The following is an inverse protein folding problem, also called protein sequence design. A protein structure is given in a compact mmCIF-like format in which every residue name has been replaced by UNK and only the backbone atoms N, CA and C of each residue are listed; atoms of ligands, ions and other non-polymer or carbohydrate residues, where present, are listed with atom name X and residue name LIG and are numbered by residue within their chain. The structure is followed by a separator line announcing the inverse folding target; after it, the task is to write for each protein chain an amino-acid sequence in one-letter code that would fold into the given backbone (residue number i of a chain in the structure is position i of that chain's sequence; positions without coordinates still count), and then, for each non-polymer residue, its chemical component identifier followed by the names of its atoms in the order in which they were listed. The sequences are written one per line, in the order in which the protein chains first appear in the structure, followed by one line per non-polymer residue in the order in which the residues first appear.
data_IF_043970246335
#
_entry.id   IF_043970246335
#
_cell.length_a   1.000
_cell.length_b   1.000
_cell.length_c   1.000
_cell.angle_alpha   90.00
_cell.angle_beta   90.00
_cell.angle_gamma   90.00
#
_symmetry.space_group_name_H-M   'P 1'
#
loop_
_entity.id
_entity.type
_entity.pdbx_description
1 polymer ?
#
# COMPACT_ATOMS: atom_id res chain seq x y z
N UNK A 1 4.66 3.74 21.15
CA UNK A 1 4.64 5.06 19.72
C UNK A 1 4.74 3.52 18.55
N UNK A 2 4.05 3.08 17.74
CA UNK A 2 4.35 1.84 16.84
C UNK A 2 5.64 2.72 15.96
N UNK A 3 6.11 1.83 15.47
CA UNK A 3 7.46 2.10 15.20
C UNK A 3 6.54 2.51 13.27
N UNK A 4 7.49 3.70 12.93
CA UNK A 4 6.66 4.02 11.55
C UNK A 4 7.00 2.91 10.23
N UNK A 5 7.51 2.15 10.42
CA UNK A 5 8.00 0.98 9.59
C UNK A 5 7.46 -0.03 9.86
N UNK A 6 6.48 -0.38 10.51
CA UNK A 6 5.88 -1.35 10.87
C UNK A 6 4.30 -0.73 10.09
N UNK A 7 3.80 0.16 10.33
CA UNK A 7 2.46 0.39 9.26
C UNK A 7 2.62 -0.15 7.88
N UNK A 8 1.28 -0.76 7.87
CA UNK A 8 0.61 -1.66 6.73
C UNK A 8 1.19 -0.73 5.32
N UNK A 9 0.20 0.57 5.23
CA UNK A 9 0.46 1.72 4.51
C UNK A 9 1.45 2.19 3.62
N UNK A 10 2.80 2.24 4.60
CA UNK A 10 4.43 2.38 4.72
C UNK A 10 4.83 0.98 3.70
N UNK A 11 4.40 -0.16 3.73
CA UNK A 11 5.23 -0.91 3.55
C UNK A 11 4.07 -1.54 2.06
N UNK A 12 2.61 -1.14 1.49
CA UNK A 12 1.71 -2.09 0.97
C UNK A 12 2.07 -0.73 -0.51
N UNK A 13 1.79 0.59 0.07
CA UNK A 13 1.46 1.42 -0.74
C UNK A 13 2.92 1.97 -1.95
N UNK A 14 4.24 1.75 -1.29
CA UNK A 14 5.82 2.09 -1.97
C UNK A 14 5.36 0.26 -3.24
N UNK A 15 5.02 -0.98 -2.61
CA UNK A 15 5.22 -1.82 -3.71
C UNK A 15 4.24 -1.77 -4.72
N UNK A 16 2.93 -1.42 -4.63
CA UNK A 16 1.95 -1.19 -5.07
C UNK A 16 2.54 -0.09 -6.21
N UNK A 17 2.69 1.11 -5.77
CA UNK A 17 3.29 2.08 -6.93
C UNK A 17 4.20 1.77 -7.76
N UNK A 18 5.22 0.67 -7.50
CA UNK A 18 6.78 0.16 -8.20
C UNK A 18 5.64 -0.92 -8.83
N UNK A 19 5.03 -1.35 -8.67
CA UNK A 19 4.14 -2.91 -9.22
C UNK A 19 3.18 -1.88 -10.45
N UNK A 20 2.68 -0.68 -10.36
CA UNK A 20 1.51 0.17 -11.25
C UNK A 20 2.71 0.37 -12.13
N UNK A 21 4.42 1.39 -11.53
CA UNK A 21 5.04 1.60 -12.96
C UNK A 21 5.69 0.17 -13.77
N UNK A 22 5.66 -1.06 -13.16
CA UNK A 22 6.11 -2.20 -14.10
C UNK A 22 4.60 -2.75 -15.15
N UNK A 23 3.42 -2.43 -14.30
CA UNK A 23 2.66 -2.83 -14.94
C UNK A 23 1.75 -1.64 -16.52
N UNK A 24 2.47 -0.32 -15.88
CA UNK A 24 1.77 0.18 -17.57
C UNK A 24 3.11 0.60 -18.61
N UNK A 25 4.23 -0.01 -18.03
CA UNK A 25 5.50 -0.39 -18.89
C UNK A 25 5.23 -1.84 -19.67
N UNK A 26 4.53 -2.62 -19.01
CA UNK A 26 4.23 -3.40 -19.61
C UNK A 26 2.51 -3.67 -20.74
N UNK A 27 2.25 -2.45 -20.79
CA UNK A 27 0.72 -2.11 -21.29
C UNK A 27 -0.43 -2.18 -20.88
N UNK A 28 -0.05 -2.38 -19.77
CA UNK A 28 -1.48 -2.32 -18.62
C UNK A 28 -1.96 -0.81 -18.89
N UNK A 29 -3.54 -1.02 -19.04
CA UNK A 29 -4.52 0.01 -19.11
C UNK A 29 -5.52 0.03 -17.90
N UNK A 30 -5.60 1.24 -17.58
CA UNK A 30 -6.91 1.50 -16.70
C UNK A 30 -7.94 1.33 -17.75
N UNK A 31 -9.47 0.78 -17.67
CA UNK A 31 -10.10 1.07 -18.16
C UNK A 31 -11.05 2.96 -17.30
N UNK A 32 -10.63 3.53 -18.48
CA UNK A 32 -10.86 4.84 -18.28
C UNK A 32 -12.57 4.57 -17.18
N UNK A 33 -12.72 5.63 -16.20
CA UNK A 33 -13.43 5.94 -15.17
C UNK A 33 -13.35 6.88 -14.36
N UNK A 34 -13.07 7.95 -14.62
CA UNK A 34 -12.55 9.49 -13.28
C UNK A 34 -11.23 9.17 -13.06
N UNK A 35 -10.81 10.22 -11.93
CA UNK A 35 -10.06 9.79 -10.86
C UNK A 35 -10.49 9.15 -9.99
N UNK A 36 -10.21 7.90 -9.76
CA UNK A 36 -11.32 6.95 -8.25
C UNK A 36 -10.13 7.49 -6.92
N UNK A 37 -10.49 8.30 -6.70
CA UNK A 37 -9.70 8.57 -5.53
C UNK A 37 -9.89 7.85 -3.94
N UNK A 38 -9.18 7.33 -3.62
CA UNK A 38 -9.18 5.98 -2.03
C UNK A 38 -9.28 7.49 -0.80
N UNK A 39 -10.14 7.38 0.01
CA UNK A 39 -9.51 8.22 0.96
C UNK A 39 -9.84 7.05 2.49
N UNK A 40 -9.12 7.40 3.09
CA UNK A 40 -9.01 6.52 4.74
C UNK A 40 -8.91 7.41 5.80
N UNK A 41 -10.03 7.34 6.39
CA UNK A 41 -10.29 8.24 7.58
C UNK A 41 -9.28 8.27 8.61
N UNK A 42 -8.44 9.50 8.98
CA UNK A 42 -7.31 9.65 9.93
C UNK A 42 -7.69 10.14 11.12
N UNK A 43 -8.80 10.44 11.86
CA UNK A 43 -9.15 11.10 12.75
C UNK A 43 -10.11 12.09 12.90
N UNK A 44 -9.84 13.23 13.81
CA UNK A 44 -10.40 14.43 13.31
C UNK A 44 -9.75 15.74 13.87
N UNK A 45 -10.34 16.70 12.95
CA UNK A 45 -9.71 18.25 13.82
C UNK A 45 -10.58 18.69 14.82
N UNK A 46 -10.13 18.79 15.68
CA UNK A 46 -10.46 19.27 17.40
C UNK A 46 -10.15 20.70 17.70
N UNK A 47 -11.30 21.79 18.11
CA UNK A 47 -10.67 22.71 18.77
C UNK A 47 -11.63 23.26 19.63
N UNK A 48 -10.99 23.47 21.33
CA UNK A 48 -11.67 23.27 22.43
C UNK A 48 -12.24 21.87 22.66
N UNK A 49 -11.67 20.55 22.45
CA UNK A 49 -11.99 19.52 22.70
C UNK A 49 -13.37 19.09 21.63
N UNK A 50 -14.02 19.76 20.56
CA UNK A 50 -15.23 19.28 19.97
C UNK A 50 -14.31 19.22 18.06
N UNK A 51 -15.39 18.21 18.13
CA UNK A 51 -14.85 17.96 16.16
C UNK A 51 -15.06 19.13 15.22
N UNK A 52 -14.66 19.79 14.67
CA UNK A 52 -14.89 20.85 13.68
C UNK A 52 -14.58 20.45 11.89
N UNK A 53 -13.82 19.13 12.08
CA UNK A 53 -13.94 18.35 10.57
C UNK A 53 -13.35 17.26 11.17
N UNK A 54 -12.32 16.44 9.79
CA UNK A 54 -12.09 15.51 9.46
C UNK A 54 -10.54 15.48 8.85
N UNK A 55 -10.13 14.54 10.00
CA UNK A 55 -8.49 14.05 9.19
C UNK A 55 -8.66 12.83 7.71
N UNK A 56 -7.98 13.28 6.77
CA UNK A 56 -8.37 11.97 5.73
C UNK A 56 -6.79 12.28 5.03
N UNK A 57 -6.72 10.61 5.07
CA UNK A 57 -5.24 10.59 4.01
C UNK A 57 -5.77 10.14 2.78
N UNK A 58 -5.44 10.81 1.67
CA UNK A 58 -5.92 10.62 0.44
C UNK A 58 -4.96 9.48 -0.79
N UNK A 59 -5.47 8.89 -1.34
CA UNK A 59 -4.69 7.99 -2.28
C UNK A 59 -5.12 8.27 -3.51
N UNK A 60 -4.43 8.37 -5.28
CA UNK A 60 -5.27 8.49 -6.10
C UNK A 60 -3.98 8.49 -7.01
N UNK A 61 -4.53 8.11 -8.38
CA UNK A 61 -3.83 7.92 -9.85
C UNK A 61 -3.35 9.00 -10.20
N UNK A 62 -2.64 9.94 -11.09
CA UNK A 62 -2.48 10.61 -12.04
C UNK A 62 -1.22 10.49 -12.72
N UNK A 63 -1.42 10.63 -14.01
CA UNK A 63 -0.53 10.84 -14.88
C UNK A 63 0.19 8.87 -15.05
N UNK A 64 -0.50 8.03 -14.12
CA UNK A 64 0.26 6.35 -14.20
C UNK A 64 0.87 6.56 -12.96
N UNK A 65 0.85 7.44 -11.82
CA UNK A 65 1.56 7.40 -10.74
C UNK A 65 1.02 7.35 -9.86
N UNK A 66 0.94 6.90 -8.62
CA UNK A 66 0.64 6.81 -7.27
C UNK A 66 0.68 8.02 -6.48
N UNK A 67 -0.30 8.48 -5.62
CA UNK A 67 0.05 9.56 -5.16
C UNK A 67 -0.31 9.45 -4.00
N UNK A 68 -0.17 9.94 -2.59
CA UNK A 68 -1.02 10.19 -1.27
C UNK A 68 -0.26 11.74 -0.90
N UNK A 69 -1.86 12.07 0.27
CA UNK A 69 -1.41 13.06 1.15
C UNK A 69 -2.26 13.13 2.17
N UNK A 70 -2.04 13.76 3.11
CA UNK A 70 -2.82 13.56 4.01
C UNK A 70 -3.55 15.37 4.28
N UNK A 71 -5.10 15.61 4.61
CA UNK A 71 -5.54 16.89 3.94
C UNK A 71 -6.60 17.12 5.52
N UNK A 72 -6.69 17.88 5.84
CA UNK A 72 -7.71 18.43 7.07
C UNK A 72 -9.11 19.35 5.96
N UNK A 73 -10.35 18.36 6.21
CA UNK A 73 -11.53 19.19 5.19
C UNK A 73 -11.90 20.58 5.88
N UNK A 74 -11.31 20.88 7.30
CA UNK A 74 -11.84 21.98 8.06
C UNK A 74 -10.59 23.19 7.87
N UNK A 75 -8.87 23.13 8.34
CA UNK A 75 -8.79 24.11 8.28
C UNK A 75 -7.16 23.63 6.94
N UNK A 76 -6.98 24.53 6.03
CA UNK A 76 -6.35 24.61 5.17
C UNK A 76 -4.73 24.77 5.69
N UNK A 77 -4.52 25.49 7.16
CA UNK A 77 -3.50 26.23 7.57
C UNK A 77 -2.84 24.02 8.45
N UNK A 78 -3.88 23.47 8.83
CA UNK A 78 -3.67 22.56 9.89
C UNK A 78 -2.58 21.63 9.64
N UNK A 79 -1.67 21.31 10.50
CA UNK A 79 -1.02 20.33 10.46
C UNK A 79 -1.04 19.26 10.11
N UNK A 80 -1.74 18.57 10.04
CA UNK A 80 -2.07 17.60 9.50
C UNK A 80 -1.76 17.39 8.06
N UNK A 81 -2.17 18.46 7.45
CA UNK A 81 -1.75 18.63 5.64
C UNK A 81 -0.40 18.19 5.77
N UNK A 82 -0.72 17.82 4.72
CA UNK A 82 0.92 17.32 3.94
C UNK A 82 1.26 17.92 1.98
N UNK A 83 2.01 18.15 1.64
CA UNK A 83 2.07 18.18 0.31
C UNK A 83 1.79 16.44 0.06
N UNK A 84 2.20 16.53 -1.80
CA UNK A 84 1.59 15.38 -2.76
C UNK A 84 2.64 14.72 -2.43
N UNK A 85 3.08 13.30 -1.73
CA UNK A 85 3.87 12.35 -1.73
C UNK A 85 3.68 11.45 -3.09
N UNK A 86 4.62 10.97 -3.56
CA UNK A 86 5.08 9.88 -4.52
C UNK A 86 4.58 9.01 -3.66
N UNK A 87 3.64 7.86 -4.31
CA UNK A 87 3.32 6.54 -3.65
C UNK A 87 4.54 6.19 -3.60
N UNK A 88 5.61 5.72 -4.23
CA UNK A 88 6.95 4.91 -4.35
C UNK A 88 8.03 5.25 -3.05
N UNK A 89 7.70 6.88 -2.74
CA UNK A 89 8.63 7.19 -1.67
C UNK A 89 8.38 7.00 -0.60
N UNK A 90 8.76 5.83 -0.02
CA UNK A 90 8.39 5.09 1.60
C UNK A 90 8.80 5.93 2.35
N UNK A 91 10.00 6.86 2.52
CA UNK A 91 10.28 7.62 3.41
C UNK A 91 9.24 8.62 3.81
N UNK A 92 8.87 9.00 2.62
CA UNK A 92 8.17 10.42 2.59
C UNK A 92 6.24 9.93 3.33
N UNK A 93 6.16 8.61 3.05
CA UNK A 93 4.91 8.11 3.35
C UNK A 93 5.04 7.87 4.71
N UNK A 94 6.17 7.40 5.49
CA UNK A 94 6.50 7.67 7.43
C UNK A 94 6.28 8.64 7.77
N UNK A 95 6.41 9.91 7.31
CA UNK A 95 5.95 11.00 7.36
C UNK A 95 4.36 11.56 7.82
N UNK A 96 3.38 10.40 7.51
CA UNK A 96 2.07 10.56 7.53
C UNK A 96 1.33 10.03 8.97
N UNK A 97 0.57 10.91 9.08
CA UNK A 97 -0.01 10.34 10.83
C UNK A 97 -1.14 8.92 10.55
N UNK A 98 -0.43 7.98 10.32
CA UNK A 98 -0.99 6.37 9.75
C UNK A 98 -1.68 6.23 11.12
N UNK A 99 -1.41 6.39 12.44
CA UNK A 99 -1.63 5.67 13.58
C UNK A 99 -3.43 5.91 13.66
N UNK A 100 -4.08 6.29 13.05
CA UNK A 100 -5.58 6.70 13.24
C UNK A 100 -6.23 5.91 12.48
N UNK A 101 -5.45 4.91 11.39
CA UNK A 101 -6.62 4.41 10.47
C UNK A 101 -6.87 3.08 10.96
N UNK A 102 -7.70 2.39 10.58
CA UNK A 102 -8.23 1.24 11.06
C UNK A 102 -7.42 0.42 9.67
N UNK A 103 -6.42 -0.55 10.30
CA UNK A 103 -5.68 -1.83 9.59
C UNK A 103 -6.61 -2.87 9.28
N UNK A 104 -7.57 -3.33 9.60
CA UNK A 104 -8.48 -3.90 9.08
C UNK A 104 -8.83 -3.75 7.78
N UNK A 105 -9.25 -2.08 8.25
CA UNK A 105 -10.18 -1.70 7.04
C UNK A 105 -9.20 -1.35 5.78
N UNK A 106 -8.31 -1.20 5.98
CA UNK A 106 -6.88 -0.35 5.12
C UNK A 106 -7.00 -1.92 3.70
N UNK A 107 -6.30 -2.78 3.76
CA UNK A 107 -6.82 -4.23 3.12
C UNK A 107 -7.90 -3.72 2.13
N UNK A 108 -9.07 -3.94 2.84
CA UNK A 108 -10.56 -4.04 2.04
C UNK A 108 -10.69 -2.75 1.41
N UNK A 109 -9.93 -1.88 1.55
CA UNK A 109 -10.03 -0.53 0.75
C UNK A 109 -9.64 -0.58 -0.11
N UNK A 110 -8.44 -0.63 -0.26
CA UNK A 110 -7.49 -0.96 -1.30
C UNK A 110 -7.80 -1.72 -2.08
N UNK A 111 -7.87 -2.95 -1.87
CA UNK A 111 -8.53 -3.99 -2.49
C UNK A 111 -10.02 -3.48 -3.68
N UNK A 112 -10.62 -2.95 -2.63
CA UNK A 112 -11.94 -2.54 -3.26
C UNK A 112 -11.58 -1.34 -4.56
N UNK A 113 -10.94 -0.41 -4.13
CA UNK A 113 -10.13 0.57 -5.18
C UNK A 113 -9.17 -0.24 -6.28
N UNK A 114 -8.46 -1.37 -5.93
CA UNK A 114 -7.89 -1.72 -6.91
C UNK A 114 -8.95 -2.61 -8.10
N UNK A 115 -9.78 -2.96 -7.42
CA UNK A 115 -10.83 -3.89 -8.49
C UNK A 115 -12.02 -2.35 -9.06
N UNK A 116 -12.16 -1.74 -8.41
CA UNK A 116 -12.98 -0.44 -9.36
C UNK A 116 -12.06 0.19 -10.21
N UNK A 117 -10.55 0.38 -10.29
CA UNK A 117 -9.75 0.38 -11.17
C UNK A 117 -9.91 -0.38 -12.19
N UNK A 118 -10.61 -1.55 -12.11
CA UNK A 118 -10.52 -2.50 -13.31
C UNK A 118 -9.19 -2.73 -13.95
N UNK A 119 -8.16 -3.11 -13.22
CA UNK A 119 -6.84 -3.34 -13.68
C UNK A 119 -7.03 -5.09 -14.68
N UNK A 120 -5.92 -5.29 -15.38
CA UNK A 120 -5.86 -6.50 -15.71
C UNK A 120 -5.49 -7.39 -14.09
N UNK A 121 -6.14 -7.98 -13.62
CA UNK A 121 -6.05 -9.02 -12.75
C UNK A 121 -4.00 -9.39 -12.87
N UNK A 122 -3.95 -10.67 -14.08
CA UNK A 122 -3.10 -11.51 -13.58
C UNK A 122 -1.64 -10.58 -14.04
N UNK A 123 -1.79 -9.23 -14.78
CA UNK A 123 -0.42 -8.59 -15.17
C UNK A 123 -0.14 -7.70 -13.60
N UNK A 124 -1.18 -7.47 -13.27
CA UNK A 124 -1.13 -6.71 -11.92
C UNK A 124 -0.25 -7.68 -11.18
N UNK A 125 -0.74 -8.77 -10.76
CA UNK A 125 -0.48 -10.03 -9.74
C UNK A 125 1.26 -9.73 -10.25
N UNK A 126 1.43 -10.57 -11.96
CA UNK A 126 2.91 -10.30 -11.76
C UNK A 126 3.67 -9.26 -11.26
N UNK A 127 3.21 -8.07 -11.48
CA UNK A 127 3.87 -6.58 -11.20
C UNK A 127 3.96 -6.80 -9.91
N UNK A 128 3.21 -7.37 -9.41
CA UNK A 128 3.17 -6.77 -7.34
C UNK A 128 4.19 -8.00 -7.05
N UNK A 129 4.71 -9.42 -7.85
CA UNK A 129 5.64 -10.19 -7.57
C UNK A 129 6.94 -9.59 -8.14
N UNK A 130 6.65 -9.19 -9.25
CA UNK A 130 8.35 -8.82 -10.07
C UNK A 130 8.52 -7.34 -9.24
N UNK A 131 7.91 -6.20 -8.50
CA UNK A 131 8.22 -5.64 -7.68
C UNK A 131 8.77 -5.78 -6.52
N UNK A 132 8.51 -6.62 -5.41
CA UNK A 132 8.85 -7.03 -4.58
C UNK A 132 10.22 -8.03 -4.69
N UNK A 133 10.08 -8.84 -5.82
CA UNK A 133 11.51 -9.57 -5.87
C UNK A 133 13.09 -8.38 -6.36
N UNK A 134 12.65 -7.48 -7.14
CA UNK A 134 13.50 -6.17 -7.66
C UNK A 134 13.87 -5.28 -6.40
N UNK A 135 12.90 -5.14 -5.45
CA UNK A 135 13.16 -4.31 -4.17
C UNK A 135 13.32 -4.92 -3.14
N UNK A 136 13.79 -5.73 -3.11
CA UNK A 136 14.21 -6.54 -2.03
C UNK A 136 15.95 -7.60 -2.27
N UNK A 137 16.42 -7.58 -1.45
CA UNK A 137 17.97 -8.63 -1.68
C UNK A 137 17.12 -9.80 -1.31
N UNK A 138 17.66 -11.23 -2.25
CA UNK A 138 17.18 -11.88 -2.52
C UNK A 138 18.22 -13.09 -2.83
N UNK A 139 18.57 -14.34 -1.81
CA UNK A 139 17.18 -14.70 -0.62
C UNK A 139 17.23 -14.26 0.23
N UNK A 140 15.91 -13.91 0.83
CA UNK A 140 15.90 -12.79 2.09
C UNK A 140 15.58 -13.97 3.76
N UNK A 141 16.42 -13.76 4.18
CA UNK A 141 16.34 -14.35 5.69
C UNK A 141 15.71 -13.09 6.81
N UNK A 142 14.70 -13.93 7.29
CA UNK A 142 13.74 -12.80 7.79
C UNK A 142 14.58 -12.94 9.37
N UNK A 143 14.03 -11.49 10.35
CA UNK A 143 14.70 -11.43 11.83
C UNK A 143 14.12 -12.50 12.64
N UNK A 144 13.44 -14.05 11.99
CA UNK A 144 13.27 -14.80 12.88
C UNK A 144 14.23 -16.37 12.23
N UNK A 145 14.95 -15.79 11.02
CA UNK A 145 15.30 -17.19 10.59
C UNK A 145 15.27 -17.48 9.90
N UNK A 146 14.11 -17.44 9.23
CA UNK A 146 13.69 -18.14 7.85
C UNK A 146 14.11 -17.57 6.36
N UNK A 147 14.60 -18.20 5.74
CA UNK A 147 14.96 -18.05 4.22
C UNK A 147 14.05 -18.30 3.19
N UNK A 148 14.12 -17.57 2.34
CA UNK A 148 13.18 -17.48 1.40
C UNK A 148 13.39 -16.71 0.06
N UNK A 149 13.69 -17.75 -0.97
CA UNK A 149 14.62 -17.41 -2.31
C UNK A 149 14.02 -16.15 -2.92
N UNK A 150 12.42 -16.11 -3.27
CA UNK A 150 11.50 -14.92 -3.55
C UNK A 150 10.28 -14.45 -3.06
N UNK A 151 9.64 -13.27 -3.18
CA UNK A 151 8.43 -13.35 -2.75
C UNK A 151 7.26 -14.49 -3.22
N UNK A 152 7.29 -15.21 -4.45
CA UNK A 152 6.42 -16.13 -4.57
C UNK A 152 6.29 -17.34 -3.88
N UNK A 153 7.73 -17.24 -3.49
CA UNK A 153 7.90 -18.72 -2.72
C UNK A 153 7.43 -17.94 -1.37
N UNK A 154 7.84 -16.98 -0.31
CA UNK A 154 7.40 -16.43 0.80
C UNK A 154 5.51 -16.29 0.96
N UNK A 155 5.23 -15.96 0.10
CA UNK A 155 3.83 -15.89 0.14
C UNK A 155 2.80 -16.87 -0.08
N UNK A 156 3.53 -18.10 -1.27
CA UNK A 156 2.55 -19.88 -0.68
C UNK A 156 2.57 -20.11 0.53
N UNK A 157 3.98 -19.67 1.88
CA UNK A 157 3.82 -19.94 2.98
C UNK A 157 2.49 -20.09 3.59
N UNK A 158 1.41 -21.04 3.96
CA UNK A 158 0.91 -21.07 4.92
C UNK A 158 -0.64 -19.96 3.68
N UNK A 159 -0.57 -20.25 2.85
CA UNK A 159 -1.77 -19.49 2.17
C UNK A 159 -3.00 -20.12 2.45
N UNK A 160 -4.21 -19.50 2.94
CA UNK A 160 -5.18 -19.48 2.74
C UNK A 160 -6.33 -20.53 1.99
N UNK A 161 -6.97 -21.22 2.37
CA UNK A 161 -7.92 -22.20 1.04
C UNK A 161 -8.55 -21.58 0.62
N UNK A 162 -9.65 -20.51 0.84
CA UNK A 162 -9.95 -19.87 0.13
C UNK A 162 -9.98 -18.50 -0.32
N UNK A 163 -8.72 -18.30 -0.54
CA UNK A 163 -7.91 -17.20 -1.26
C UNK A 163 -7.51 -17.54 -2.45
N UNK A 164 -8.87 -18.09 -3.44
CA UNK A 164 -8.24 -18.30 -4.75
C UNK A 164 -8.66 -17.76 -5.99
N UNK A 165 -7.91 -18.13 -7.05
CA UNK A 165 -7.53 -17.18 -8.30
C UNK A 165 -9.58 -17.39 -8.52
N UNK A 166 -10.37 -17.65 -8.42
CA UNK A 166 -11.89 -18.09 -8.57
C UNK A 166 -12.93 -16.59 -7.71
N UNK A 167 -12.16 -16.28 -6.42
CA UNK A 167 -12.38 -15.92 -5.52
C UNK A 167 -10.91 -14.24 -5.37
N UNK A 168 -11.36 -14.00 -6.58
CA UNK A 168 -10.46 -12.74 -6.74
C UNK A 168 -10.43 -11.49 -5.91
N UNK A 169 -11.25 -11.30 -5.21
CA UNK A 169 -11.42 -10.22 -4.12
C UNK A 169 -10.43 -10.57 -2.60
N UNK A 170 -10.73 -12.46 -2.28
CA UNK A 170 -9.88 -12.65 -1.34
C UNK A 170 -8.52 -12.85 -1.57
N UNK A 171 -7.65 -13.41 -2.81
CA UNK A 171 -7.32 -13.48 -3.32
C UNK A 171 -5.84 -12.43 -3.34
N UNK A 172 -6.68 -11.16 -4.02
CA UNK A 172 -5.97 -9.89 -4.12
C UNK A 172 -6.07 -9.28 -2.70
N UNK A 173 -6.72 -9.39 -1.66
CA UNK A 173 -6.70 -8.56 -0.44
C UNK A 173 -5.06 -9.79 -0.14
N UNK A 174 -5.35 -11.54 -0.28
CA UNK A 174 -4.11 -11.87 0.21
C UNK A 174 -3.23 -11.57 -0.10
N UNK A 175 -2.73 -11.60 -1.20
CA UNK A 175 -1.27 -10.76 -1.69
C UNK A 175 -1.18 -9.32 -1.02
N UNK A 176 -2.06 -8.72 -1.26
CA UNK A 176 -1.60 -7.08 -0.45
C UNK A 176 -1.03 -6.81 0.66
N UNK A 177 -1.57 -7.99 1.84
CA UNK A 177 -1.31 -8.68 3.26
C UNK A 177 -0.23 -9.28 2.59
N UNK A 178 0.74 -10.21 1.95
CA UNK A 178 1.87 -10.77 2.15
C UNK A 178 2.85 -9.87 1.48
N UNK A 179 2.56 -9.05 0.48
CA UNK A 179 3.67 -7.81 0.09
C UNK A 179 3.64 -6.67 0.89
N UNK A 180 2.86 -6.80 1.81
CA UNK A 180 3.41 -5.74 3.08
C UNK A 180 4.32 -6.29 4.16
N UNK A 181 3.86 -7.36 4.57
CA UNK A 181 4.78 -8.20 5.28
C UNK A 181 6.06 -8.37 5.02
N UNK A 182 6.31 -8.60 3.84
CA UNK A 182 7.57 -8.87 2.67
C UNK A 182 8.18 -7.47 3.12
N UNK A 183 7.79 -6.73 2.39
CA UNK A 183 8.60 -5.39 2.83
C UNK A 183 9.30 -5.42 4.43
N UNK A 184 8.05 -5.27 4.74
CA UNK A 184 8.44 -4.98 6.21
C UNK A 184 9.40 -6.14 6.66
N UNK A 185 9.13 -7.44 6.49
CA UNK A 185 10.66 -8.34 6.73
C UNK A 185 11.84 -7.91 6.04
N UNK A 186 12.15 -7.42 4.96
CA UNK A 186 12.96 -6.99 4.45
C UNK A 186 13.53 -5.59 4.95
N UNK A 187 12.60 -4.64 5.19
CA UNK A 187 12.99 -3.43 6.14
C UNK A 187 13.84 -3.54 7.67
N UNK A 188 13.03 -4.81 8.46
CA UNK A 188 13.63 -5.29 9.54
C UNK A 188 14.69 -5.88 9.65
N UNK A 189 15.59 -6.70 8.26
CA UNK A 189 16.65 -6.63 8.37
C UNK A 189 17.79 -5.99 7.37
N UNK A 190 17.37 -4.76 6.65
CA UNK A 190 17.85 -4.07 5.88
C UNK A 190 18.45 -4.32 4.97
N UNK A 191 17.46 -5.38 4.25
CA UNK A 191 17.15 -6.09 3.09
C UNK A 191 16.66 -5.06 1.85
N UNK A 192 16.27 -4.15 1.66
CA UNK A 192 15.27 -2.98 0.79
C UNK A 192 16.45 -2.30 0.48
N UNK A 193 16.30 -2.59 -0.74
CA UNK A 193 17.09 -1.60 -2.23
C UNK A 193 16.37 -0.38 -2.06
N UNK A 194 17.56 0.45 -2.52
CA UNK A 194 17.31 1.76 -2.45
C UNK A 194 16.32 1.82 -3.80
#
# INVERSE_FOLDING_TARGET
MVDAEEYYSVNTIPALAWALDLYFKAGGKIKEGGIVELVFPAGAHKELMKKKGDHEIFLWLSKKKLFVRARCNYNKECSFNSERIDGSDREGLKGLPWGEINDRSFFIALRKWLIRNKFDYVTLIRALNTACDRKVEIPLTTKYGRTFKKFDDYRKNKWPEDATPDNREKFLEEVLVRVSFWIQSAAQVNALKS
#
